data_IF_313962570644
#
_entry.id   IF_313962570644
#
_cell.length_a   1.000
_cell.length_b   1.000
_cell.length_c   1.000
_cell.angle_alpha   90.00
_cell.angle_beta   90.00
_cell.angle_gamma   90.00
#
_symmetry.space_group_name_H-M   'P 1'
#
loop_
_entity.id
_entity.type
_entity.pdbx_description
1 polymer ?
#
# COMPACT_ATOMS: atom_id res chain seq x y z
N UNK A 1 -1.26 -19.59 8.69
CA UNK A 1 -0.38 -20.10 8.02
C UNK A 1 1.09 -20.52 9.27
N UNK A 2 1.16 -21.42 9.34
CA UNK A 2 2.37 -21.41 10.12
C UNK A 2 3.58 -20.81 9.67
N UNK A 3 4.19 -20.19 10.62
CA UNK A 3 5.46 -18.71 10.48
C UNK A 3 6.33 -19.86 10.99
N UNK A 4 7.30 -20.15 9.92
CA UNK A 4 8.81 -20.46 10.42
C UNK A 4 9.51 -19.02 10.42
N UNK A 5 10.64 -18.71 11.63
CA UNK A 5 11.83 -17.73 12.06
C UNK A 5 12.76 -18.46 10.84
N UNK A 6 14.06 -17.49 10.66
CA UNK A 6 14.94 -17.71 9.87
C UNK A 6 16.03 -19.12 10.78
N UNK A 7 16.08 -18.79 11.81
CA UNK A 7 16.49 -19.75 12.70
C UNK A 7 15.63 -21.17 12.61
N UNK A 8 14.39 -21.48 12.77
CA UNK A 8 13.88 -22.84 12.55
C UNK A 8 13.75 -23.12 11.18
N UNK A 9 14.17 -22.15 10.07
CA UNK A 9 13.94 -22.39 8.65
C UNK A 9 15.83 -23.02 8.42
N UNK A 10 16.55 -22.66 9.64
CA UNK A 10 18.47 -22.71 8.96
C UNK A 10 18.23 -23.94 9.61
N UNK A 11 17.58 -24.73 10.80
CA UNK A 11 17.73 -25.56 11.27
C UNK A 11 17.27 -26.78 10.40
N UNK A 12 16.01 -26.57 9.76
CA UNK A 12 15.43 -27.61 9.20
C UNK A 12 16.32 -27.47 7.46
N UNK A 13 17.21 -26.75 6.98
CA UNK A 13 17.86 -26.84 5.88
C UNK A 13 19.30 -27.32 6.55
N UNK A 14 19.84 -27.50 7.65
CA UNK A 14 20.89 -27.95 7.90
C UNK A 14 20.63 -29.69 8.50
N UNK A 15 19.31 -29.69 8.79
CA UNK A 15 18.79 -31.72 9.12
C UNK A 15 18.86 -31.87 7.50
N UNK A 16 19.05 -31.01 6.18
CA UNK A 16 18.82 -32.01 4.76
C UNK A 16 19.71 -31.97 4.27
N UNK A 17 21.19 -31.49 4.83
CA UNK A 17 22.16 -31.11 4.24
C UNK A 17 23.45 -31.34 4.68
N UNK A 18 24.26 -32.95 4.21
CA UNK A 18 25.27 -33.09 4.25
C UNK A 18 26.72 -32.51 3.34
N UNK A 19 28.19 -33.01 4.34
CA UNK A 19 28.98 -32.60 3.72
C UNK A 19 29.24 -32.67 1.90
N UNK A 20 28.14 -33.59 1.25
CA UNK A 20 28.27 -33.84 -0.32
C UNK A 20 26.86 -33.45 -0.89
N UNK A 21 26.14 -32.92 0.13
CA UNK A 21 25.01 -32.45 -0.91
C UNK A 21 25.19 -30.86 -1.53
N UNK A 22 24.92 -30.88 -2.80
CA UNK A 22 24.92 -29.00 -3.78
C UNK A 22 23.96 -28.54 -2.97
N UNK A 23 23.81 -27.62 -2.66
CA UNK A 23 22.19 -26.78 -2.97
C UNK A 23 22.35 -25.70 -3.92
N UNK A 24 20.99 -25.67 -4.21
CA UNK A 24 20.84 -24.59 -5.58
C UNK A 24 19.64 -23.73 -4.94
N UNK A 25 19.53 -22.44 -5.24
CA UNK A 25 18.58 -22.07 -4.27
C UNK A 25 18.31 -20.79 -6.02
N UNK A 26 16.52 -20.80 -5.86
CA UNK A 26 16.18 -20.10 -6.76
C UNK A 26 15.49 -18.89 -6.41
N UNK A 27 15.74 -17.79 -6.67
CA UNK A 27 15.41 -16.32 -5.79
C UNK A 27 14.88 -15.72 -6.93
N UNK A 28 13.18 -15.33 -6.78
CA UNK A 28 12.59 -14.70 -7.44
C UNK A 28 12.70 -13.36 -6.86
N UNK A 29 12.30 -12.56 -7.54
CA UNK A 29 12.29 -10.71 -7.41
C UNK A 29 11.40 -10.33 -6.25
N UNK A 30 9.83 -11.12 -6.51
CA UNK A 30 8.87 -11.53 -5.83
C UNK A 30 8.15 -12.46 -5.60
N UNK A 31 7.62 -13.39 -4.76
CA UNK A 31 6.88 -14.64 -4.71
C UNK A 31 6.00 -14.57 -3.28
N UNK A 32 4.70 -14.90 -3.80
CA UNK A 32 4.19 -15.28 -2.48
C UNK A 32 3.25 -16.19 -2.63
N UNK A 33 2.64 -17.43 -1.88
CA UNK A 33 1.91 -18.03 -1.94
C UNK A 33 0.61 -18.23 -3.15
N UNK A 34 -0.24 -17.11 -2.59
CA UNK A 34 -0.66 -16.86 -3.65
C UNK A 34 -1.19 -16.56 -5.42
N UNK A 35 0.77 -15.82 -5.56
CA UNK A 35 1.10 -16.81 -7.05
C UNK A 35 1.16 -18.17 -7.14
N UNK A 36 1.69 -18.78 -6.40
CA UNK A 36 1.50 -20.43 -6.86
C UNK A 36 0.28 -20.79 -7.14
N UNK A 37 -1.00 -20.38 -6.37
CA UNK A 37 -2.28 -20.56 -6.71
C UNK A 37 -2.90 -19.75 -7.58
N UNK A 38 -2.66 -18.80 -7.69
CA UNK A 38 -3.14 -18.07 -8.98
C UNK A 38 -2.68 -17.44 -10.10
N UNK A 39 -1.34 -18.12 -9.95
CA UNK A 39 -0.91 -18.01 -11.77
C UNK A 39 -1.22 -19.08 -12.62
N UNK A 40 -2.52 -18.16 -13.68
CA UNK A 40 -2.81 -19.71 -14.93
C UNK A 40 -2.56 -18.63 -16.19
N UNK A 41 -1.68 -19.70 -17.31
CA UNK A 41 -1.93 -19.10 -18.67
C UNK A 41 -3.24 -20.00 -19.20
N UNK A 42 -3.70 -19.63 -19.49
CA UNK A 42 -5.44 -20.40 -20.23
C UNK A 42 -5.97 -20.85 -18.96
N UNK A 43 -5.79 -22.34 -19.09
CA UNK A 43 -6.33 -23.25 -18.19
C UNK A 43 -5.10 -23.90 -17.03
N UNK A 44 -4.06 -23.73 -17.14
CA UNK A 44 -2.87 -24.36 -17.23
C UNK A 44 -1.96 -23.55 -16.34
N UNK A 45 -1.90 -23.80 -14.97
CA UNK A 45 -1.13 -23.31 -13.71
C UNK A 45 0.39 -22.85 -14.75
N UNK A 46 1.12 -21.56 -14.22
CA UNK A 46 2.29 -20.91 -14.81
C UNK A 46 3.43 -22.19 -14.11
N UNK A 47 3.04 -23.26 -13.13
CA UNK A 47 4.25 -23.84 -12.47
C UNK A 47 4.04 -24.81 -13.05
N UNK A 48 4.04 -25.34 -14.43
CA UNK A 48 3.96 -26.72 -14.70
C UNK A 48 4.84 -28.02 -14.60
N UNK A 49 6.21 -27.43 -14.15
CA UNK A 49 7.64 -28.79 -14.05
C UNK A 49 7.18 -28.68 -12.31
N UNK A 50 7.01 -27.14 -11.65
CA UNK A 50 7.48 -27.45 -9.99
C UNK A 50 6.18 -28.27 -9.83
N UNK A 51 5.24 -28.74 -10.25
CA UNK A 51 3.66 -29.01 -9.52
C UNK A 51 4.13 -30.86 -9.85
N UNK A 52 4.73 -30.96 -10.88
CA UNK A 52 5.15 -32.63 -10.97
C UNK A 52 6.29 -33.39 -10.09
N UNK A 53 7.02 -32.57 -9.34
CA UNK A 53 7.98 -32.48 -8.38
C UNK A 53 6.60 -33.79 -7.00
N UNK A 54 7.19 -34.82 -7.00
CA UNK A 54 6.64 -35.71 -6.13
C UNK A 54 7.01 -35.28 -4.33
N UNK A 55 8.75 -35.31 -4.44
CA UNK A 55 9.14 -34.94 -3.42
C UNK A 55 9.44 -33.78 -2.90
N UNK A 56 8.52 -32.62 -2.16
CA UNK A 56 8.81 -31.80 -2.19
C UNK A 56 8.29 -30.78 -1.14
N UNK A 57 8.74 -30.11 0.01
CA UNK A 57 8.25 -29.47 1.50
C UNK A 57 7.96 -28.39 0.93
N UNK A 58 6.54 -27.38 1.38
CA UNK A 58 6.44 -26.79 1.43
C UNK A 58 5.99 -25.68 2.40
N UNK A 59 6.66 -24.86 2.46
CA UNK A 59 6.72 -23.71 3.95
C UNK A 59 6.04 -22.35 3.22
N UNK A 60 5.06 -22.14 3.97
CA UNK A 60 4.38 -20.79 3.34
C UNK A 60 4.57 -19.51 3.87
N UNK A 61 5.47 -19.73 4.85
CA UNK A 61 5.54 -18.19 5.41
C UNK A 61 7.13 -18.78 6.28
N UNK A 62 8.38 -18.04 5.71
CA UNK A 62 9.49 -18.17 6.34
C UNK A 62 10.30 -16.59 6.46
N UNK A 63 10.47 -16.65 7.27
CA UNK A 63 11.11 -15.32 7.77
C UNK A 63 12.67 -15.31 6.82
N UNK A 64 13.03 -14.17 6.29
CA UNK A 64 14.56 -13.92 5.23
C UNK A 64 15.12 -14.74 4.79
N UNK A 65 14.70 -15.90 3.97
CA UNK A 65 14.97 -17.47 3.82
C UNK A 65 16.55 -16.92 3.13
N UNK A 66 16.79 -15.77 2.36
CA UNK A 66 18.13 -15.74 1.63
C UNK A 66 18.70 -15.40 2.55
N UNK A 67 18.49 -14.55 3.92
CA UNK A 67 19.81 -14.13 4.85
C UNK A 67 20.65 -15.75 5.46
N UNK A 68 19.87 -17.25 5.47
CA UNK A 68 20.11 -18.09 5.85
C UNK A 68 21.32 -18.81 4.82
N UNK A 69 20.84 -18.82 3.79
CA UNK A 69 21.22 -19.04 2.03
C UNK A 69 22.19 -18.67 1.69
N UNK A 70 22.39 -16.89 1.88
CA UNK A 70 23.65 -15.93 1.19
C UNK A 70 24.74 -16.31 1.83
N UNK A 71 25.27 -17.17 3.18
CA UNK A 71 26.41 -17.46 3.82
C UNK A 71 27.69 -17.20 2.82
N UNK A 72 28.96 -16.98 3.77
CA UNK A 72 30.13 -16.18 3.21
C UNK A 72 30.37 -17.17 1.94
N UNK A 73 30.29 -18.42 2.04
CA UNK A 73 30.60 -19.28 0.34
C UNK A 73 29.44 -19.26 -0.16
N UNK A 74 27.90 -18.28 -0.96
CA UNK A 74 27.51 -18.95 -1.41
C UNK A 74 27.99 -18.05 -3.11
N UNK A 75 27.93 -18.66 -3.98
CA UNK A 75 27.84 -18.15 -5.41
C UNK A 75 26.56 -17.88 -6.11
N UNK A 76 26.77 -16.39 -6.41
CA UNK A 76 25.57 -15.79 -7.25
C UNK A 76 25.84 -16.15 -8.56
N UNK A 77 24.64 -16.29 -8.98
CA UNK A 77 24.30 -16.43 -10.79
C UNK A 77 22.80 -15.36 -11.41
N UNK A 78 23.42 -14.85 -12.07
CA UNK A 78 22.02 -13.79 -12.57
C UNK A 78 21.57 -14.40 -13.72
N UNK A 79 19.97 -14.42 -13.92
CA UNK A 79 19.26 -14.65 -15.45
C UNK A 79 19.39 -13.08 -16.09
N UNK A 80 20.21 -13.52 -17.32
CA UNK A 80 20.73 -12.33 -18.26
C UNK A 80 19.25 -12.22 -19.23
N UNK A 81 18.88 -10.84 -19.90
CA UNK A 81 18.00 -10.53 -20.34
C UNK A 81 17.85 -11.57 -21.81
N UNK A 82 18.49 -12.49 -22.42
CA UNK A 82 18.72 -12.99 -23.29
C UNK A 82 17.99 -14.90 -22.85
N UNK A 83 18.07 -14.70 -21.79
CA UNK A 83 16.92 -16.22 -21.01
C UNK A 83 18.74 -17.24 -20.48
N UNK A 84 20.30 -17.02 -21.10
CA UNK A 84 21.16 -17.31 -20.42
C UNK A 84 21.40 -16.99 -18.75
N UNK A 85 22.45 -18.02 -18.15
CA UNK A 85 23.00 -17.78 -16.96
C UNK A 85 24.42 -17.47 -17.10
N UNK A 86 24.07 -15.67 -15.96
CA UNK A 86 25.56 -15.16 -16.40
C UNK A 86 27.17 -15.93 -16.29
N UNK A 87 27.14 -17.04 -15.42
CA UNK A 87 28.09 -18.40 -15.52
C UNK A 87 27.54 -19.72 -15.19
N UNK A 88 28.25 -20.56 -16.10
CA UNK A 88 27.84 -21.81 -16.10
C UNK A 88 27.95 -22.12 -14.47
N UNK A 89 26.81 -22.97 -13.80
CA UNK A 89 26.68 -23.59 -12.78
C UNK A 89 27.54 -24.80 -12.61
N UNK A 90 28.61 -24.80 -11.81
CA UNK A 90 29.75 -26.32 -12.08
C UNK A 90 28.65 -26.45 -10.37
N UNK A 91 28.54 -28.12 -10.59
CA UNK A 91 28.28 -28.51 -8.65
C UNK A 91 29.27 -28.80 -7.81
N UNK A 92 29.70 -28.26 -7.04
CA UNK A 92 30.90 -28.69 -5.87
C UNK A 92 29.82 -29.22 -4.32
N UNK A 93 30.47 -30.23 -3.98
CA UNK A 93 30.09 -30.73 -2.34
C UNK A 93 30.45 -29.28 -1.45
N UNK A 94 28.98 -29.79 -0.66
CA UNK A 94 28.88 -28.42 -0.06
C UNK A 94 28.99 -26.71 -0.23
N UNK A 95 28.84 -26.88 -2.21
CA UNK A 95 28.42 -25.68 -2.09
C UNK A 95 27.14 -24.76 -2.47
N UNK A 96 27.14 -23.76 -2.22
CA UNK A 96 25.75 -22.97 -2.49
C UNK A 96 25.59 -22.16 -3.25
N UNK A 97 25.02 -22.23 -4.50
CA UNK A 97 24.48 -21.15 -5.86
C UNK A 97 23.17 -20.95 -5.60
N UNK A 98 23.31 -19.25 -5.82
CA UNK A 98 21.95 -18.69 -5.47
C UNK A 98 21.46 -17.94 -7.59
N UNK A 99 20.78 -18.72 -7.85
CA UNK A 99 20.31 -18.30 -8.86
C UNK A 99 19.24 -17.40 -8.89
N UNK A 100 19.52 -15.73 -9.27
CA UNK A 100 18.62 -14.77 -9.23
C UNK A 100 17.42 -14.90 -10.27
N UNK A 101 16.58 -15.00 -10.28
CA UNK A 101 15.49 -14.74 -11.30
C UNK A 101 14.96 -13.31 -11.52
N UNK A 102 15.59 -12.52 -12.14
CA UNK A 102 15.37 -10.86 -12.22
C UNK A 102 14.53 -10.46 -13.29
N UNK A 103 14.62 -11.49 -14.51
CA UNK A 103 13.96 -10.91 -15.78
C UNK A 103 13.18 -12.34 -16.41
N UNK A 104 11.70 -12.10 -16.90
CA UNK A 104 11.04 -13.62 -17.44
C UNK A 104 9.62 -13.40 -16.60
N UNK A 105 8.73 -14.03 -17.20
CA UNK A 105 7.23 -14.67 -16.41
C UNK A 105 7.98 -15.83 -15.34
N UNK A 106 6.80 -16.20 -14.38
CA UNK A 106 7.20 -17.27 -13.92
C UNK A 106 6.87 -18.54 -14.30
N UNK A 107 6.34 -18.63 -15.72
CA UNK A 107 6.48 -19.83 -17.07
C UNK A 107 7.56 -20.10 -17.69
N UNK A 108 8.02 -18.84 -18.20
CA UNK A 108 9.67 -19.15 -18.14
C UNK A 108 10.68 -19.30 -17.30
N UNK A 109 10.55 -18.96 -16.32
CA UNK A 109 11.23 -19.40 -14.63
C UNK A 109 10.80 -21.11 -13.95
N UNK A 110 10.01 -21.23 -14.43
CA UNK A 110 9.75 -22.47 -14.59
C UNK A 110 9.99 -24.02 -15.05
N UNK A 111 10.11 -23.13 -17.09
CA UNK A 111 11.15 -23.94 -17.47
C UNK A 111 12.39 -24.43 -17.38
N UNK A 112 12.50 -23.32 -17.06
CA UNK A 112 14.13 -22.61 -16.80
C UNK A 112 14.78 -23.68 -15.26
N UNK A 113 14.28 -23.31 -14.40
CA UNK A 113 14.33 -24.17 -13.00
C UNK A 113 14.45 -25.82 -13.37
N UNK A 114 13.59 -26.29 -13.94
CA UNK A 114 13.47 -27.66 -14.93
C UNK A 114 14.63 -28.45 -15.37
N UNK A 115 15.15 -27.20 -16.47
CA UNK A 115 15.79 -27.69 -17.19
C UNK A 115 17.61 -27.55 -16.40
N UNK A 116 17.50 -26.46 -15.90
CA UNK A 116 18.96 -26.13 -14.79
C UNK A 116 19.07 -27.68 -13.65
N UNK A 117 17.28 -27.44 -12.88
CA UNK A 117 17.71 -28.69 -12.07
C UNK A 117 18.17 -30.43 -12.54
N UNK A 118 17.38 -30.61 -13.29
CA UNK A 118 17.55 -31.59 -14.51
C UNK A 118 18.93 -31.97 -14.94
N UNK A 119 19.71 -31.21 -15.41
CA UNK A 119 20.92 -31.10 -16.06
C UNK A 119 21.99 -31.17 -14.60
N UNK A 120 21.94 -30.29 -13.22
CA UNK A 120 22.49 -30.69 -12.35
C UNK A 120 22.48 -32.01 -11.23
N UNK A 121 21.04 -32.40 -11.37
CA UNK A 121 20.91 -33.97 -10.99
C UNK A 121 21.34 -34.59 -11.83
N UNK A 122 21.61 -34.82 -12.97
CA UNK A 122 22.48 -35.96 -13.46
C UNK A 122 23.93 -35.86 -13.40
N UNK A 123 24.59 -34.82 -13.07
CA UNK A 123 26.10 -34.61 -12.67
C UNK A 123 26.30 -34.84 -11.42
N UNK A 124 25.07 -34.32 -10.61
CA UNK A 124 25.28 -34.78 -8.75
C UNK A 124 23.89 -35.27 -8.23
N UNK A 125 24.02 -36.57 -7.94
CA UNK A 125 23.05 -37.14 -7.65
C UNK A 125 21.97 -36.64 -6.02
N UNK A 126 23.07 -35.73 -5.71
CA UNK A 126 22.59 -35.28 -4.06
C UNK A 126 23.06 -34.14 -3.92
N UNK A 127 21.53 -33.36 -4.62
CA UNK A 127 20.96 -31.75 -4.59
C UNK A 127 20.15 -31.34 -3.89
N UNK A 128 19.99 -30.60 -3.33
CA UNK A 128 18.80 -29.90 -2.26
C UNK A 128 18.32 -28.57 -3.54
N UNK A 129 17.30 -28.35 -4.03
CA UNK A 129 16.91 -27.18 -4.62
C UNK A 129 16.01 -26.69 -3.55
N UNK A 130 15.92 -25.30 -3.67
CA UNK A 130 14.73 -24.14 -2.79
C UNK A 130 14.52 -23.43 -3.69
N UNK A 131 13.69 -22.87 -3.71
CA UNK A 131 12.71 -22.24 -4.60
C UNK A 131 11.77 -21.10 -3.87
N UNK A 132 12.39 -19.92 -3.86
CA UNK A 132 11.94 -18.72 -2.67
C UNK A 132 11.74 -17.09 -3.51
N UNK A 133 11.17 -16.34 -2.87
CA UNK A 133 11.44 -14.81 -3.10
C UNK A 133 12.14 -14.15 -2.28
N UNK A 134 12.62 -13.41 -3.25
CA UNK A 134 13.28 -11.87 -1.98
C UNK A 134 12.15 -11.12 -1.30
N UNK A 135 10.97 -10.69 -1.77
CA UNK A 135 10.07 -9.94 -1.48
C UNK A 135 8.71 -11.34 -1.62
N UNK A 136 7.85 -10.57 -0.42
CA UNK A 136 6.22 -10.73 -0.73
C UNK A 136 5.67 -10.12 -2.26
N UNK A 137 5.04 -11.07 -3.07
CA UNK A 137 4.13 -10.26 -3.75
C UNK A 137 2.66 -9.06 -3.47
N UNK A 138 2.27 -10.37 -2.30
CA UNK A 138 1.13 -9.51 -1.70
C UNK A 138 1.38 -9.59 0.06
N UNK A 139 1.44 -8.35 -0.05
CA UNK A 139 1.30 -7.90 1.34
C UNK A 139 -0.44 -7.96 2.36
N UNK A 140 -0.30 -8.90 2.50
CA UNK A 140 -1.52 -9.11 3.74
C UNK A 140 -0.99 -8.02 5.05
N UNK A 141 -1.93 -7.13 5.07
CA UNK A 141 -2.00 -6.30 5.68
C UNK A 141 -2.90 -6.31 7.27
N UNK A 142 -2.15 -7.51 7.49
CA UNK A 142 -2.76 -7.58 9.28
C UNK A 142 -1.67 -6.34 10.01
N UNK A 143 -2.73 -5.68 10.21
CA UNK A 143 -2.69 -4.97 11.51
C UNK A 143 -1.72 -5.27 12.76
N UNK A 144 -0.66 -5.97 12.35
CA UNK A 144 0.35 -5.84 13.75
C UNK A 144 0.89 -4.62 13.85
N UNK A 145 0.60 -4.02 15.30
CA UNK A 145 1.14 -2.84 15.70
C UNK A 145 2.39 -3.55 16.19
N UNK A 146 3.00 -2.82 15.33
CA UNK A 146 4.54 -3.19 15.19
C UNK A 146 4.72 -2.43 16.55
N UNK A 147 5.39 -2.41 17.76
CA UNK A 147 6.53 -1.72 18.88
C UNK A 147 7.93 -2.07 18.00
N UNK A 148 8.21 -0.73 17.13
CA UNK A 148 9.04 -0.41 16.27
C UNK A 148 10.42 -1.38 17.65
N UNK A 149 10.63 -2.12 18.29
CA UNK A 149 12.18 -2.97 17.74
C UNK A 149 12.82 -2.76 16.40
N UNK A 150 13.58 -1.62 16.79
CA UNK A 150 14.52 -1.38 15.52
C UNK A 150 15.53 -2.66 15.38
N UNK A 151 15.15 -3.61 14.27
CA UNK A 151 16.11 -4.68 13.74
C UNK A 151 16.98 -3.87 12.56
N UNK A 152 18.52 -4.38 12.05
CA UNK A 152 18.96 -3.61 11.52
C UNK A 152 18.64 -4.17 10.48
N UNK A 153 17.78 -3.71 9.73
CA UNK A 153 17.43 -3.85 7.91
C UNK A 153 17.99 -2.51 7.53
N UNK A 154 19.02 -3.21 6.35
CA UNK A 154 19.40 -2.29 5.13
C UNK A 154 19.05 -0.99 4.95
N UNK A 155 19.52 0.51 5.21
CA UNK A 155 19.26 2.17 5.27
C UNK A 155 18.90 1.85 3.78
N UNK A 156 17.34 1.44 3.63
CA UNK A 156 16.27 2.48 3.21
C UNK A 156 16.37 3.40 4.22
N UNK A 157 17.05 5.08 3.40
CA UNK A 157 17.15 5.92 4.35
C UNK A 157 15.21 6.15 4.45
N UNK A 158 15.39 6.03 5.73
CA UNK A 158 13.32 6.05 6.54
C UNK A 158 13.02 7.81 5.94
N UNK A 159 11.89 7.63 5.56
CA UNK A 159 11.46 9.20 4.66
C UNK A 159 12.05 10.21 5.84
N UNK A 160 12.61 11.34 5.77
CA UNK A 160 12.95 12.47 6.81
C UNK A 160 12.04 13.10 6.85
N UNK A 161 11.18 13.02 7.89
CA UNK A 161 9.97 13.68 8.29
C UNK A 161 10.38 15.33 8.60
N UNK A 162 10.18 16.31 8.02
CA UNK A 162 10.84 17.37 8.51
C UNK A 162 10.15 18.32 9.11
N UNK A 163 10.43 18.11 10.37
CA UNK A 163 9.50 19.54 11.32
C UNK A 163 9.66 20.71 11.78
N UNK A 164 8.64 21.62 11.21
CA UNK A 164 8.63 22.97 11.04
C UNK A 164 8.23 23.13 12.80
N UNK A 165 8.58 23.99 13.53
CA UNK A 165 7.29 24.31 14.35
C UNK A 165 8.23 26.06 14.98
N UNK A 166 6.72 26.57 15.27
CA UNK A 166 7.06 28.29 15.58
C UNK A 166 5.94 28.19 16.55
N UNK A 167 5.72 29.36 17.20
CA UNK A 167 5.05 29.98 18.66
C UNK A 167 3.60 29.91 17.60
N UNK A 168 2.59 29.05 17.65
CA UNK A 168 1.34 29.28 16.78
C UNK A 168 1.06 28.25 16.03
N UNK A 169 2.43 27.99 15.27
CA UNK A 169 2.11 26.71 14.55
C UNK A 169 3.26 25.26 14.45
N UNK A 170 2.72 24.94 14.38
CA UNK A 170 3.14 23.20 14.01
C UNK A 170 3.20 22.63 12.53
N UNK A 171 4.24 21.66 11.74
CA UNK A 171 3.95 21.69 10.50
C UNK A 171 5.34 20.56 10.81
N UNK A 172 4.64 19.34 10.22
CA UNK A 172 5.83 17.77 9.95
C UNK A 172 5.26 17.71 8.16
N UNK A 173 6.41 17.34 7.39
CA UNK A 173 5.75 16.94 6.05
C UNK A 173 7.32 15.69 5.75
N UNK A 174 6.64 15.18 4.39
CA UNK A 174 7.91 14.39 4.06
C UNK A 174 8.61 15.18 3.13
N UNK A 175 8.44 15.51 2.06
CA UNK A 175 8.42 16.57 0.84
C UNK A 175 7.78 17.41 -0.11
N UNK A 176 8.64 18.25 -0.09
CA UNK A 176 7.77 19.51 -1.00
C UNK A 176 8.54 19.73 -2.42
N UNK A 177 7.84 19.62 -3.11
CA UNK A 177 8.11 19.86 -4.68
C UNK A 177 7.48 21.03 -5.37
N UNK A 178 8.55 21.62 -6.33
CA UNK A 178 7.11 22.50 -7.12
C UNK A 178 7.95 22.67 -8.48
N UNK A 179 7.13 22.67 -9.67
CA UNK A 179 7.22 22.75 -10.84
C UNK A 179 5.90 23.00 -12.07
N UNK A 180 6.52 23.34 -13.39
CA UNK A 180 5.50 23.05 -14.08
C UNK A 180 4.79 21.90 -13.73
N UNK A 181 3.06 22.37 -14.61
CA UNK A 181 2.40 21.60 -14.58
C UNK A 181 2.35 19.92 -15.55
N UNK A 182 3.13 20.75 -16.90
CA UNK A 182 3.56 20.32 -18.27
C UNK A 182 3.81 18.48 -17.71
N UNK A 183 4.33 17.82 -16.60
CA UNK A 183 4.74 16.34 -16.50
C UNK A 183 6.08 16.15 -17.48
N UNK A 184 6.62 17.02 -17.89
CA UNK A 184 7.70 16.91 -18.99
C UNK A 184 8.92 17.25 -17.84
N UNK A 185 8.74 18.17 -17.40
CA UNK A 185 9.90 18.58 -16.69
C UNK A 185 9.51 18.05 -15.15
N UNK A 186 10.88 17.99 -14.35
CA UNK A 186 10.65 16.96 -13.20
C UNK A 186 10.58 18.12 -12.27
N UNK A 187 10.02 18.08 -10.70
CA UNK A 187 9.37 18.75 -9.67
C UNK A 187 10.91 18.59 -9.18
N UNK A 188 11.33 20.09 -8.72
CA UNK A 188 12.16 20.71 -8.08
C UNK A 188 11.85 19.94 -6.62
N UNK A 189 12.53 19.19 -5.88
CA UNK A 189 12.62 19.19 -4.41
C UNK A 189 13.29 20.37 -3.74
N UNK A 190 12.62 21.43 -2.54
CA UNK A 190 13.07 22.11 -1.28
C UNK A 190 12.81 21.39 -0.38
N UNK A 191 13.94 21.56 0.56
CA UNK A 191 13.49 21.75 2.16
C UNK A 191 13.42 23.23 2.61
N UNK A 192 12.76 23.40 3.64
CA UNK A 192 12.58 24.55 4.50
C UNK A 192 12.71 24.24 5.79
N UNK A 193 13.46 25.24 6.28
CA UNK A 193 14.82 25.55 7.53
C UNK A 193 14.28 26.04 8.75
N UNK A 194 13.08 26.99 8.31
CA UNK A 194 12.66 27.94 9.34
C UNK A 194 10.93 28.12 8.98
N UNK A 195 10.13 28.33 9.52
CA UNK A 195 9.02 29.13 9.89
C UNK A 195 8.32 30.51 10.81
N UNK A 196 8.51 31.41 10.16
CA UNK A 196 8.12 32.58 11.44
C UNK A 196 6.57 33.36 11.18
N UNK A 197 6.45 32.96 12.10
CA UNK A 197 5.02 34.15 12.03
C UNK A 197 5.18 35.75 12.10
N UNK A 198 4.42 35.83 10.68
CA UNK A 198 4.25 36.90 10.25
C UNK A 198 3.36 37.84 10.79
N UNK A 199 3.94 39.02 12.16
CA UNK A 199 3.09 39.59 12.68
C UNK A 199 2.68 41.06 11.87
N UNK A 200 2.47 41.51 11.03
CA UNK A 200 2.17 42.43 10.18
C UNK A 200 0.55 42.38 9.40
N UNK A 201 0.57 40.24 9.14
CA UNK A 201 -0.74 40.23 8.35
C UNK A 201 -1.64 39.49 9.22
N UNK A 202 -0.84 39.17 10.36
CA UNK A 202 -1.63 38.59 11.60
C UNK A 202 -2.79 39.38 12.50
N UNK A 203 -3.79 38.67 12.84
CA UNK A 203 -4.83 39.58 13.46
C UNK A 203 -5.12 38.72 14.85
N UNK A 204 -5.08 39.05 15.97
CA UNK A 204 -5.68 38.59 17.55
C UNK A 204 -7.29 38.93 17.54
N UNK A 205 -7.79 39.23 16.57
CA UNK A 205 -9.13 39.62 16.29
C UNK A 205 -9.58 38.37 17.09
N UNK A 206 -10.76 38.58 18.76
CA UNK A 206 -11.56 37.84 18.87
C UNK A 206 -12.45 37.32 18.50
N UNK A 207 -12.71 37.64 17.43
CA UNK A 207 -13.74 37.59 16.62
C UNK A 207 -13.71 37.06 15.23
N UNK A 208 -12.25 36.94 14.55
CA UNK A 208 -11.73 36.31 13.69
C UNK A 208 -10.42 36.50 13.53
N UNK A 209 -9.69 35.58 14.56
CA UNK A 209 -8.28 35.75 14.52
C UNK A 209 -7.89 35.30 13.18
N UNK A 210 -6.86 35.58 12.52
CA UNK A 210 -5.78 35.34 11.63
C UNK A 210 -4.45 35.28 11.45
N UNK A 211 -4.04 34.35 10.86
CA UNK A 211 -2.47 33.74 11.17
C UNK A 211 -1.61 33.99 9.63
N UNK A 212 -0.54 34.44 9.48
CA UNK A 212 0.35 34.18 8.82
C UNK A 212 1.31 33.78 8.95
N UNK A 213 1.67 32.71 8.35
CA UNK A 213 3.28 31.84 8.42
C UNK A 213 3.72 31.92 7.41
N UNK A 214 5.38 32.14 7.12
CA UNK A 214 6.47 32.04 6.01
C UNK A 214 7.31 31.08 6.48
N UNK A 215 7.27 29.90 5.27
CA UNK A 215 8.35 29.29 5.38
C UNK A 215 9.18 29.24 4.47
N UNK A 216 10.66 29.33 4.72
CA UNK A 216 11.83 29.55 4.12
C UNK A 216 13.00 28.93 3.98
N UNK A 217 13.28 28.43 2.70
CA UNK A 217 14.43 27.45 2.40
C UNK A 217 15.59 27.72 1.59
N UNK A 218 16.22 27.13 1.56
CA UNK A 218 17.51 27.55 0.31
C UNK A 218 17.09 28.81 -1.33
N UNK A 219 16.00 28.05 -1.73
CA UNK A 219 15.21 29.23 -2.62
C UNK A 219 13.98 29.24 -3.14
N UNK A 220 13.06 28.59 -1.63
CA UNK A 220 11.39 28.75 -1.71
C UNK A 220 11.07 29.39 -0.86
N UNK A 221 10.36 30.23 -0.29
CA UNK A 221 9.44 30.80 0.58
C UNK A 221 7.82 30.28 0.00
N UNK A 222 7.37 29.73 1.21
CA UNK A 222 6.13 29.43 0.82
C UNK A 222 4.97 30.36 2.31
N UNK A 223 4.29 31.22 1.80
CA UNK A 223 3.11 31.79 2.71
C UNK A 223 1.97 31.51 2.98
N UNK A 224 1.55 30.86 3.82
CA UNK A 224 0.55 30.33 4.73
C UNK A 224 -0.69 31.21 5.30
N UNK A 225 -1.53 31.91 4.36
CA UNK A 225 -2.57 32.05 5.66
C UNK A 225 -3.76 31.49 6.26
N UNK A 226 -3.92 31.54 7.30
CA UNK A 226 -5.00 30.99 8.29
C UNK A 226 -6.20 31.85 9.06
N UNK A 227 -7.58 31.68 8.61
CA UNK A 227 -8.15 32.57 9.70
C UNK A 227 -9.31 31.48 10.59
N UNK A 228 -9.68 31.72 11.51
CA UNK A 228 -10.69 31.42 12.21
C UNK A 228 -12.28 32.07 11.95
N UNK A 229 -13.41 31.25 11.80
CA UNK A 229 -14.43 31.08 11.48
C UNK A 229 -15.29 30.68 11.89
N UNK A 230 -16.29 30.99 13.58
CA UNK A 230 -17.23 30.07 14.32
C UNK A 230 -16.49 28.55 14.52
N UNK A 231 -15.05 29.08 15.30
CA UNK A 231 -14.21 27.94 16.38
C UNK A 231 -13.98 27.11 15.09
N UNK A 232 -13.81 27.37 13.52
CA UNK A 232 -13.37 26.52 12.59
C UNK A 232 -12.07 27.30 11.93
N UNK A 233 -11.00 26.77 12.01
CA UNK A 233 -9.80 27.42 10.90
C UNK A 233 -9.87 26.69 9.69
N UNK A 234 -9.60 27.81 8.75
CA UNK A 234 -9.53 28.05 6.65
C UNK A 234 -8.60 28.20 7.15
N UNK A 235 -7.95 27.22 5.80
CA UNK A 235 -7.14 28.22 4.82
C UNK A 235 -7.37 29.17 3.65
N UNK A 236 -7.13 30.28 3.90
CA UNK A 236 -7.49 31.89 3.13
C UNK A 236 -6.45 32.04 1.81
N UNK A 237 -5.49 31.85 1.80
CA UNK A 237 -4.45 31.88 1.02
C UNK A 237 -3.49 31.07 1.11
N UNK A 238 -2.58 30.87 0.22
CA UNK A 238 -1.12 29.99 -0.30
C UNK A 238 -0.45 31.02 -1.32
N UNK A 239 0.16 31.35 -1.11
CA UNK A 239 1.55 32.21 -1.73
C UNK A 239 2.71 31.17 -2.05
N UNK A 240 3.48 30.85 -3.03
CA UNK A 240 4.87 30.49 -3.10
C UNK A 240 5.92 31.52 -3.74
N UNK A 241 6.99 31.74 -3.66
CA UNK A 241 7.60 32.74 -4.12
C UNK A 241 6.98 34.67 -4.76
N UNK A 242 6.26 34.76 -3.63
CA UNK A 242 5.70 35.96 -3.89
C UNK A 242 4.41 36.52 -4.60
N UNK A 243 4.33 34.80 -5.78
CA UNK A 243 2.89 34.47 -6.10
C UNK A 243 1.51 33.28 -5.83
N UNK A 244 0.16 34.15 -6.07
CA UNK A 244 -0.73 33.40 -5.33
C UNK A 244 -1.27 31.71 -5.53
N UNK A 245 -1.55 31.10 -5.42
CA UNK A 245 -1.88 29.99 -5.54
C UNK A 245 -3.48 29.54 -5.16
N UNK A 246 -4.24 28.68 -6.18
CA UNK A 246 -5.45 28.68 -6.48
C UNK A 246 -5.88 27.84 -5.33
N UNK A 247 -6.78 27.84 -4.18
CA UNK A 247 -7.48 27.32 -3.00
C UNK A 247 -8.46 25.81 -3.93
N UNK A 248 -7.65 24.68 -4.39
CA UNK A 248 -8.46 23.62 -5.02
C UNK A 248 -8.99 23.22 -3.86
N UNK A 249 -8.71 22.43 -2.54
CA UNK A 249 -9.03 22.40 -1.61
C UNK A 249 -9.09 22.89 -0.58
N UNK A 250 -10.58 23.28 -0.42
CA UNK A 250 -11.24 23.84 0.84
C UNK A 250 -11.33 23.18 2.38
N UNK A 251 -9.86 23.61 2.95
CA UNK A 251 -9.66 22.80 4.20
C UNK A 251 -10.66 23.70 5.46
N UNK A 252 -11.50 23.41 5.73
CA UNK A 252 -12.42 23.87 6.94
C UNK A 252 -12.99 22.79 8.06
N UNK A 253 -11.93 22.92 9.33
CA UNK A 253 -11.72 22.20 10.26
C UNK A 253 -11.65 22.62 11.67
N UNK A 254 -11.99 21.90 12.87
CA UNK A 254 -12.14 22.55 14.43
C UNK A 254 -10.39 23.24 14.27
N UNK A 255 -10.32 23.80 15.39
CA UNK A 255 -9.18 24.79 16.01
C UNK A 255 -8.52 24.08 16.37
N UNK A 256 -9.24 22.85 17.09
CA UNK A 256 -8.15 21.42 17.76
C UNK A 256 -7.60 20.41 17.17
N UNK A 257 -8.13 20.99 15.55
CA UNK A 257 -7.73 19.77 15.19
C UNK A 257 -6.63 20.16 14.26
N UNK A 258 -5.67 18.86 13.82
CA UNK A 258 -4.78 19.21 12.88
C UNK A 258 -5.09 18.47 11.35
N UNK A 259 -4.77 19.42 10.29
CA UNK A 259 -4.92 18.67 9.18
C UNK A 259 -3.59 17.72 8.32
N UNK A 260 -4.45 16.73 8.32
CA UNK A 260 -3.18 15.64 7.20
C UNK A 260 -3.39 15.61 5.82
N UNK A 261 -2.28 15.16 4.99
CA UNK A 261 -2.58 14.90 4.00
C UNK A 261 -1.45 14.24 2.93
N UNK A 262 -1.71 13.30 2.21
CA UNK A 262 -0.67 12.08 2.11
C UNK A 262 0.12 13.19 0.76
N UNK A 263 -1.06 14.21 -0.36
CA UNK A 263 -0.74 14.89 -1.44
C UNK A 263 -1.57 15.86 -1.49
N UNK A 264 -0.56 16.66 -0.98
CA UNK A 264 -1.82 18.71 -0.92
C UNK A 264 -0.86 18.97 -1.60
N UNK A 265 -1.71 19.44 -2.84
CA UNK A 265 -1.32 19.80 -4.28
C UNK A 265 -2.11 21.48 -4.63
N UNK A 266 -1.57 22.07 -4.97
CA UNK A 266 -2.13 23.96 -5.65
C UNK A 266 -1.28 24.16 -6.36
N UNK A 267 -2.30 25.01 -7.42
CA UNK A 267 -1.87 25.53 -8.84
C UNK A 267 -1.85 26.49 -9.37
N UNK A 268 -1.39 27.82 -9.79
CA UNK A 268 -1.17 28.57 -10.08
C UNK A 268 -2.55 28.88 -10.76
N UNK A 269 -3.06 29.70 -10.68
CA UNK A 269 -4.68 30.34 -11.91
C UNK A 269 -4.47 30.39 -13.29
N UNK A 270 -3.52 30.22 -13.96
CA UNK A 270 -2.68 30.47 -15.15
C UNK A 270 -2.52 28.43 -15.59
N UNK A 271 -2.93 27.54 -14.59
CA UNK A 271 -2.58 26.44 -14.41
C UNK A 271 -1.43 25.78 -15.09
N UNK A 272 -0.02 26.97 -14.89
CA UNK A 272 1.58 26.88 -15.33
C UNK A 272 2.33 26.52 -14.54
N UNK A 273 1.65 26.29 -13.22
CA UNK A 273 3.14 26.06 -12.32
C UNK A 273 2.12 25.27 -11.02
N UNK A 274 2.40 24.20 -10.29
CA UNK A 274 2.32 23.22 -9.12
C UNK A 274 3.32 23.19 -8.15
N UNK A 275 2.79 23.51 -6.50
CA UNK A 275 3.38 23.22 -5.34
C UNK A 275 2.64 21.82 -5.26
N UNK A 276 3.39 20.67 -4.47
CA UNK A 276 3.04 19.59 -3.62
C UNK A 276 3.57 19.21 -2.84
N UNK A 277 3.04 18.80 -1.47
CA UNK A 277 3.61 18.23 -0.20
C UNK A 277 3.35 17.17 0.13
N UNK A 278 4.40 16.12 0.16
CA UNK A 278 4.14 14.89 0.51
C UNK A 278 3.69 14.53 1.96
N UNK A 279 2.79 13.75 2.42
CA UNK A 279 2.65 13.50 3.87
C UNK A 279 2.71 14.67 4.36
N UNK A 280 1.65 15.80 4.50
CA UNK A 280 1.74 16.51 5.42
C UNK A 280 1.24 16.42 6.28
N UNK A 281 1.06 17.03 7.51
CA UNK A 281 0.67 17.46 8.84
C UNK A 281 0.35 18.99 9.53
N UNK A 282 -0.32 19.68 9.73
CA UNK A 282 -0.45 21.30 10.15
C UNK A 282 -1.14 21.22 11.31
N UNK A 283 -0.97 22.18 11.92
CA UNK A 283 -2.31 22.75 12.87
C UNK A 283 -1.38 24.21 13.07
N UNK A 284 -2.19 25.41 12.94
CA UNK A 284 -2.03 26.34 13.54
C UNK A 284 -3.04 26.51 14.92
N UNK A 285 -2.38 27.26 16.22
CA UNK A 285 -2.87 27.14 17.46
C UNK A 285 -3.12 28.69 17.65
N UNK A 286 -4.36 28.96 17.86
CA UNK A 286 -5.22 30.24 18.22
C UNK A 286 -5.05 30.19 19.95
N UNK A 287 -5.19 31.55 20.04
CA UNK A 287 -4.96 31.77 21.46
C UNK A 287 -6.70 31.52 22.18
N UNK A 288 -6.35 30.89 23.26
CA UNK A 288 -7.57 30.60 23.69
C UNK A 288 -8.69 31.93 24.62
N UNK A 289 -10.07 31.83 24.55
CA UNK A 289 -11.00 33.03 25.37
C UNK A 289 -9.81 33.92 26.26
N UNK A 290 -8.58 32.91 26.84
CA UNK A 290 -7.90 33.87 28.13
C UNK A 290 -6.27 34.36 27.35
N UNK A 291 -6.68 35.14 25.83
CA UNK A 291 -5.53 35.25 24.95
C UNK A 291 -4.15 34.68 25.44
N UNK A 292 -4.27 33.27 25.91
CA UNK A 292 -3.07 32.29 26.14
C UNK A 292 -2.89 31.64 24.94
N UNK A 293 -1.68 31.35 23.80
CA UNK A 293 -1.35 30.43 22.89
C UNK A 293 -1.25 29.20 23.95
N UNK A 294 -1.93 28.03 22.99
CA UNK A 294 -1.09 26.71 23.69
C UNK A 294 0.27 26.62 23.26
N UNK A 295 1.12 26.05 23.81
CA UNK A 295 2.17 24.87 22.86
C UNK A 295 1.90 23.99 21.90
N UNK A 296 2.76 25.05 20.62
CA UNK A 296 2.88 23.98 19.50
C UNK A 296 3.98 22.14 19.63
N UNK A 297 3.78 21.73 20.51
CA UNK A 297 4.72 20.32 21.15
C UNK A 297 3.77 19.78 20.52
N UNK A 298 2.39 19.56 20.34
CA UNK A 298 1.73 17.86 19.52
C UNK A 298 0.86 18.68 19.23
N UNK A 299 0.27 17.66 17.91
CA UNK A 299 -1.19 17.75 17.12
C UNK A 299 -2.27 17.41 17.92
N UNK A 300 -3.00 17.98 17.81
CA UNK A 300 -4.30 17.43 17.85
C UNK A 300 -5.02 16.14 17.06
N UNK A 301 -6.10 15.65 17.03
CA UNK A 301 -6.29 14.79 16.30
C UNK A 301 -6.82 15.62 14.92
N UNK A 302 -5.85 14.11 14.23
CA UNK A 302 -6.22 14.20 12.44
C UNK A 302 -7.22 14.33 11.68
N UNK A 303 -7.18 15.33 10.95
CA UNK A 303 -8.37 15.56 9.74
C UNK A 303 -7.77 15.45 8.67
N UNK A 304 -8.19 13.88 8.23
CA UNK A 304 -7.75 14.00 6.66
C UNK A 304 -8.20 14.59 5.41
N UNK A 305 -7.96 14.95 4.60
CA UNK A 305 -7.87 15.37 3.31
C UNK A 305 -8.98 14.88 2.31
N UNK A 306 -9.04 13.51 2.82
CA UNK A 306 -9.78 12.68 1.76
C UNK A 306 -10.75 12.39 2.67
N UNK A 307 -12.40 12.34 2.13
CA UNK A 307 -13.39 11.80 3.39
C UNK A 307 -13.45 10.56 2.65
N UNK A 308 -13.98 9.90 4.06
CA UNK A 308 -14.64 8.74 3.79
C UNK A 308 -15.07 7.63 2.65
N UNK A 309 -15.55 8.16 1.37
CA UNK A 309 -16.53 7.92 0.91
C UNK A 309 -16.61 9.08 -0.34
N UNK A 310 -15.90 9.21 -1.55
CA UNK A 310 -16.09 9.57 -2.50
C UNK A 310 -17.93 10.40 -3.00
N UNK A 311 -17.93 11.19 -3.91
CA UNK A 311 -19.23 11.63 -4.32
C UNK A 311 -19.54 10.20 -5.50
N UNK A 312 -18.93 10.15 -6.31
CA UNK A 312 -19.07 9.24 -7.21
C UNK A 312 -19.53 7.80 -6.17
N UNK A 313 -18.43 7.01 -5.14
CA UNK A 313 -19.19 5.56 -4.16
C UNK A 313 -20.29 6.13 -3.96
N UNK A 314 -21.00 7.26 -3.30
CA UNK A 314 -22.14 7.38 -2.88
C UNK A 314 -22.97 7.15 -3.45
N UNK A 315 -22.70 8.03 -4.86
CA UNK A 315 -24.28 8.02 -5.62
C UNK A 315 -24.05 6.68 -6.31
N UNK A 316 -23.39 5.53 -6.55
CA UNK A 316 -23.33 4.30 -7.03
C UNK A 316 -24.12 3.59 -5.83
N UNK A 317 -23.79 3.14 -4.55
CA UNK A 317 -24.55 2.89 -3.71
C UNK A 317 -25.26 2.93 -3.44
N UNK A 318 -25.85 4.37 -3.47
CA UNK A 318 -28.00 4.83 -3.55
C UNK A 318 -28.42 4.31 -4.51
N UNK A 319 -27.86 3.97 -5.87
CA UNK A 319 -28.35 3.49 -7.03
C UNK A 319 -28.59 2.04 -7.13
N UNK A 320 -27.39 1.41 -6.19
CA UNK A 320 -27.81 0.21 -5.81
C UNK A 320 -28.84 0.01 -5.00
N UNK A 321 -28.62 0.50 -3.92
CA UNK A 321 -29.81 0.60 -2.95
C UNK A 321 -31.28 0.38 -3.09
N UNK A 322 -31.50 1.32 -4.60
CA UNK A 322 -32.39 1.59 -5.08
C UNK A 322 -32.98 -0.01 -5.69
N UNK A 323 -32.34 0.07 -6.75
CA UNK A 323 -32.37 -1.79 -7.23
C UNK A 323 -32.05 -2.99 -6.49
N UNK A 324 -31.73 -3.12 -5.01
CA UNK A 324 -31.76 -3.82 -4.45
C UNK A 324 -33.24 -3.52 -3.71
N UNK A 325 -33.89 -2.40 -3.53
CA UNK A 325 -35.56 -2.25 -2.67
C UNK A 325 -36.43 -2.47 -3.72
N UNK A 326 -36.89 -1.95 -5.38
CA UNK A 326 -37.01 -2.62 -6.54
C UNK A 326 -36.72 -4.12 -6.63
N UNK A 327 -35.75 -4.82 -7.01
CA UNK A 327 -35.52 -6.18 -6.95
C UNK A 327 -36.12 -7.21 -5.81
N UNK A 328 -36.05 -6.65 -4.32
CA UNK A 328 -36.81 -7.23 -3.06
C UNK A 328 -38.58 -7.34 -3.10
N UNK A 329 -38.96 -6.16 -3.87
CA UNK A 329 -40.58 -5.93 -4.29
C UNK A 329 -40.95 -6.92 -5.13
N UNK A 330 -39.81 -6.97 -6.35
CA UNK A 330 -40.20 -8.01 -7.07
C UNK A 330 -40.46 -9.71 -6.77
N UNK A 331 -39.21 -10.00 -5.95
CA UNK A 331 -39.04 -11.36 -5.24
C UNK A 331 -40.22 -11.50 -4.61
N UNK A 332 -40.64 -10.63 -3.48
CA UNK A 332 -41.27 -10.49 -2.69
C UNK A 332 -43.32 -11.04 -3.61
N UNK A 333 -43.49 -10.60 -4.37
CA UNK A 333 -44.47 -10.60 -4.96
C UNK A 333 -44.68 -11.74 -6.06
N UNK A 334 -43.22 -12.45 -6.30
CA UNK A 334 -43.20 -13.96 -6.69
C UNK A 334 -43.49 -14.68 -6.13
N UNK A 335 -42.85 -14.36 -4.81
CA UNK A 335 -43.07 -15.82 -3.59
C UNK A 335 -44.26 -15.51 -3.29
N UNK A 336 -45.26 -14.54 -3.62
CA UNK A 336 -47.22 -14.69 -2.96
C UNK A 336 -48.28 -15.17 -4.18
N UNK A 337 -47.13 -15.41 -5.12
CA UNK A 337 -48.17 -15.84 -6.33
C UNK A 337 -48.58 -17.35 -5.54
N UNK A 338 -49.76 -17.68 -5.38
CA UNK A 338 -50.10 -19.16 -4.74
C UNK A 338 -51.07 -19.79 -5.59
N UNK A 339 -50.74 -21.34 -6.29
CA UNK A 339 -51.21 -21.94 -7.16
C UNK A 339 -52.55 -22.43 -6.63
N UNK A 340 -53.68 -22.34 -7.55
CA UNK A 340 -55.03 -22.54 -6.79
C UNK A 340 -54.92 -24.18 -6.37
N UNK A 341 -55.87 -24.07 -5.39
CA UNK A 341 -55.77 -25.41 -4.51
C UNK A 341 -56.71 -26.51 -5.28
N UNK A 342 -57.70 -25.81 -6.39
CA UNK A 342 -58.49 -26.47 -6.25
C UNK A 342 -58.92 -26.46 -7.82
N UNK A 343 -58.51 -27.17 -8.84
CA UNK A 343 -59.08 -27.23 -10.14
C UNK A 343 -60.98 -27.79 -10.09
N UNK A 344 -61.34 -26.90 -9.98
CA UNK A 344 -63.03 -27.28 -9.88
C UNK A 344 -63.14 -27.42 -11.63
N UNK A 345 -63.08 -28.69 -12.11
CA UNK A 345 -63.54 -28.78 -13.29
C UNK A 345 -65.03 -28.54 -13.76
N UNK A 346 -66.11 -27.23 -14.10
CA UNK A 346 -66.98 -27.51 -13.96
C UNK A 346 -67.84 -28.39 -14.87
N UNK A 347 -67.03 -29.59 -15.41
CA UNK A 347 -67.70 -30.62 -16.29
C UNK A 347 -67.59 -31.59 -15.49
N UNK A 348 -66.89 -32.14 -14.11
CA UNK A 348 -66.13 -32.94 -13.49
C UNK A 348 -67.53 -33.45 -12.66
N UNK A 349 -68.14 -34.47 -13.13
CA UNK A 349 -69.32 -34.90 -12.04
C UNK A 349 -68.44 -34.97 -10.71
N UNK A 350 -69.62 -34.27 -9.34
CA UNK A 350 -69.23 -34.29 -8.18
C UNK A 350 -69.38 -35.51 -7.96
N UNK A 351 -68.47 -36.05 -6.73
CA UNK A 351 -68.51 -37.34 -6.44
C UNK A 351 -69.17 -37.22 -5.20
N UNK A 352 -70.48 -38.04 -5.32
CA UNK A 352 -71.51 -38.12 -4.05
C UNK A 352 -71.25 -39.13 -3.43
N UNK A 353 -70.39 -39.40 -2.39
CA UNK A 353 -70.55 -40.38 -1.10
C UNK A 353 -71.19 -40.81 -0.66
N UNK A 354 -72.78 -41.10 -1.12
CA UNK A 354 -73.72 -42.37 -0.10
C UNK A 354 -73.13 -42.86 0.60
N UNK A 355 -72.99 -42.21 2.02
CA UNK A 355 -72.64 -43.15 3.26
C UNK A 355 -74.52 -43.86 3.67
N UNK A 356 -74.43 -45.05 3.40
CA UNK A 356 -75.13 -45.73 3.40
C UNK A 356 -75.15 -46.24 5.02
N UNK A 357 -76.10 -46.32 5.94
CA UNK A 357 -76.29 -46.15 7.41
C UNK A 357 -75.37 -47.84 7.80
#
# INVERSE_FOLDING_TARGET
>A
LTRYTSSEFAALVDAQIDENTFTIVFAEESLSPEDLSQCRLKTQTCFKNLQKIERKSYLPSVEEPLSVLEGSNAQSVQLLADGSLSERIVPQAGGIVVVNLSVGDYASHDALIDAVFTRLRNEHPNILAIYTGKTPSFSYSTLVRKTRQADARQEEEEPVLERLNTTGFLMVYEKFEYGAVDGATPLTTVKFDNVVRVAENSSDSAEQPSMHFKLTGASATVDLFFQVTQGSWEITGVKFNDKDYYLRNRVHINQHFSYHCNNWEYLTTDLSEKIVFTEVQLQPFFADEEGVTPPSVRFGDSWDCVGFTSGGILSGLFLILIFIIIGSYGISWMMDIRTMDRFDDPKGKTIIVNAAE
#
